data_IF_342540732615
#
_entry.id   IF_342540732615
#
_cell.length_a   1.000
_cell.length_b   1.000
_cell.length_c   1.000
_cell.angle_alpha   90.00
_cell.angle_beta   90.00
_cell.angle_gamma   90.00
#
_symmetry.space_group_name_H-M   'P 1'
#
loop_
_entity.id
_entity.type
_entity.pdbx_description
1 polymer ?
#
# COMPACT_ATOMS: atom_id res chain seq x y z
N UNK A 1 -2.72 1.57 12.85
CA UNK A 1 -2.51 0.01 13.70
C UNK A 1 -2.42 0.65 15.28
N UNK A 2 -1.51 1.17 15.64
CA UNK A 2 -1.45 1.42 17.16
C UNK A 2 -3.14 1.45 17.93
N UNK A 3 -3.25 2.84 17.42
CA UNK A 3 -5.59 2.70 17.68
C UNK A 3 -5.92 1.17 17.64
N UNK A 4 -6.48 0.78 16.69
CA UNK A 4 -6.72 -0.84 16.62
C UNK A 4 -6.15 -1.47 17.63
N UNK A 5 -5.07 -1.72 18.01
CA UNK A 5 -4.50 -2.64 18.33
C UNK A 5 -3.42 -2.90 19.30
N UNK A 6 -3.42 -1.47 20.18
CA UNK A 6 -2.53 -0.86 21.28
C UNK A 6 -1.32 -1.29 20.92
N UNK A 7 -0.62 -1.31 20.09
CA UNK A 7 1.13 -1.54 19.92
C UNK A 7 1.45 -1.09 19.08
N UNK A 8 2.89 -0.75 18.72
CA UNK A 8 3.33 -0.54 17.36
C UNK A 8 3.36 -1.86 16.33
N UNK A 9 3.19 -1.81 14.90
CA UNK A 9 3.37 -3.07 14.29
C UNK A 9 4.73 -3.50 14.13
N UNK A 10 5.11 -4.69 14.14
CA UNK A 10 6.57 -4.63 13.82
C UNK A 10 7.06 -5.75 12.46
N UNK A 11 5.65 -5.86 11.50
CA UNK A 11 5.79 -5.86 10.18
C UNK A 11 4.64 -4.93 9.05
N UNK A 12 5.13 -4.54 8.07
CA UNK A 12 4.29 -4.00 6.80
C UNK A 12 4.46 -4.70 5.91
N UNK A 13 2.95 -5.04 4.74
CA UNK A 13 3.07 -5.37 3.61
C UNK A 13 2.64 -3.94 2.92
N UNK A 14 3.62 -3.87 2.13
CA UNK A 14 3.90 -2.63 0.67
C UNK A 14 2.56 -2.87 -0.06
N UNK A 15 1.96 -2.22 -0.29
CA UNK A 15 0.58 -2.04 -1.29
C UNK A 15 1.71 -3.11 -2.95
N UNK A 16 1.05 -3.76 -2.88
CA UNK A 16 1.57 -4.59 -4.41
C UNK A 16 3.07 -5.31 -4.24
N UNK A 17 3.62 -5.06 -3.06
CA UNK A 17 4.84 -5.24 -2.36
C UNK A 17 5.84 -4.70 -3.69
N UNK A 18 5.39 -3.42 -3.87
CA UNK A 18 5.80 -2.31 -4.41
C UNK A 18 7.07 -1.80 -3.91
N UNK A 19 8.79 -2.24 -3.93
CA UNK A 19 9.46 -2.11 -3.19
C UNK A 19 10.77 -1.51 -3.82
N UNK A 20 11.39 -0.96 -3.11
CA UNK A 20 12.93 0.03 -3.50
C UNK A 20 13.30 -0.39 -2.18
N UNK A 21 14.93 0.43 -2.47
CA UNK A 21 15.95 0.48 -1.19
C UNK A 21 15.34 1.64 -0.60
N UNK A 22 15.26 3.09 -0.67
CA UNK A 22 14.19 3.78 -0.17
C UNK A 22 13.08 4.15 0.28
N UNK A 23 12.08 2.95 0.28
CA UNK A 23 10.89 2.48 0.33
C UNK A 23 11.28 1.49 1.67
N UNK A 24 12.14 1.15 2.09
CA UNK A 24 12.35 0.22 3.10
C UNK A 24 13.66 0.97 3.71
N UNK A 25 14.04 1.58 3.94
CA UNK A 25 14.87 3.18 4.41
C UNK A 25 13.80 3.33 5.01
N UNK A 26 12.91 4.14 4.70
CA UNK A 26 11.84 4.72 5.60
C UNK A 26 10.84 3.89 6.30
N UNK A 27 10.56 2.83 5.69
CA UNK A 27 9.85 1.61 6.64
C UNK A 27 10.71 1.33 7.88
N UNK A 28 12.28 1.47 7.91
CA UNK A 28 12.82 1.20 9.05
C UNK A 28 13.38 2.36 9.85
N UNK A 29 12.68 3.38 9.46
CA UNK A 29 13.09 5.09 10.37
C UNK A 29 11.41 4.76 10.95
N UNK A 30 10.47 4.33 10.43
CA UNK A 30 9.51 4.08 10.96
C UNK A 30 9.29 2.99 12.11
N UNK A 31 10.51 1.89 12.51
CA UNK A 31 10.61 1.07 13.39
C UNK A 31 9.67 0.06 13.13
N UNK A 32 9.13 -0.32 11.56
CA UNK A 32 9.02 -1.40 11.28
C UNK A 32 10.36 -2.35 10.74
N UNK A 33 10.19 -3.65 11.16
CA UNK A 33 11.05 -4.69 11.57
C UNK A 33 11.46 -5.71 10.04
N UNK A 34 10.32 -5.90 9.48
CA UNK A 34 9.91 -6.88 8.41
C UNK A 34 9.32 -6.42 7.42
N UNK A 35 9.18 -6.84 6.07
CA UNK A 35 8.13 -7.06 5.00
C UNK A 35 8.03 -8.51 4.54
N UNK A 36 7.01 -8.74 3.99
CA UNK A 36 7.49 -10.27 3.08
C UNK A 36 7.10 -9.52 1.71
N UNK A 37 8.09 -10.44 0.77
CA UNK A 37 8.43 -9.78 -0.75
C UNK A 37 7.93 -11.48 -1.66
N UNK A 38 7.60 -10.89 -2.98
CA UNK A 38 7.97 -12.24 -4.47
C UNK A 38 9.33 -12.52 -4.19
N UNK A 39 9.44 -13.75 -4.51
CA UNK A 39 10.99 -14.33 -4.45
C UNK A 39 11.63 -13.90 -5.55
N UNK A 40 11.04 -13.52 -7.05
CA UNK A 40 11.41 -12.73 -7.92
C UNK A 40 12.59 -11.12 -7.41
N UNK A 41 11.75 -10.81 -6.09
CA UNK A 41 12.27 -9.57 -5.81
C UNK A 41 14.20 -9.39 -5.40
N UNK A 42 14.11 -10.21 -4.69
CA UNK A 42 15.44 -10.90 -4.36
C UNK A 42 16.39 -10.91 -5.56
N UNK A 43 17.77 -10.17 -5.64
CA UNK A 43 18.85 -10.12 -6.22
C UNK A 43 19.54 -11.34 -5.76
N UNK A 44 18.73 -12.57 -6.13
CA UNK A 44 19.50 -13.29 -6.13
C UNK A 44 19.13 -14.82 -7.64
N UNK A 45 19.24 -15.69 -8.00
CA UNK A 45 18.93 -16.82 -8.09
C UNK A 45 18.75 -18.20 -7.17
N UNK A 46 19.39 -18.20 -6.06
CA UNK A 46 19.53 -19.20 -5.42
C UNK A 46 19.15 -18.76 -4.15
N UNK A 47 17.44 -18.55 -4.02
CA UNK A 47 16.51 -17.72 -3.17
C UNK A 47 16.14 -18.87 -2.32
N UNK A 48 16.50 -18.87 -0.89
CA UNK A 48 15.36 -19.97 -0.20
C UNK A 48 14.69 -19.69 0.40
N UNK A 49 13.01 -19.53 -0.34
CA UNK A 49 11.58 -19.02 0.54
C UNK A 49 11.85 -19.58 1.78
N UNK A 50 12.28 -20.51 2.14
CA UNK A 50 11.62 -20.99 3.89
C UNK A 50 12.81 -20.20 4.83
N UNK A 51 13.47 -19.37 4.98
CA UNK A 51 14.17 -18.71 5.45
C UNK A 51 13.83 -16.95 5.27
N UNK A 52 13.90 -16.35 6.53
CA UNK A 52 14.06 -14.98 6.28
C UNK A 52 15.38 -14.33 6.04
N UNK A 53 15.70 -13.45 5.77
CA UNK A 53 16.86 -12.81 5.16
C UNK A 53 16.85 -10.99 5.65
N UNK A 54 18.43 -10.92 6.04
CA UNK A 54 18.63 -9.39 6.35
C UNK A 54 18.92 -8.84 5.24
N UNK A 55 17.95 -7.53 4.67
CA UNK A 55 18.54 -6.75 3.57
C UNK A 55 19.38 -5.26 4.44
N UNK A 56 20.29 -5.36 3.61
CA UNK A 56 21.08 -4.42 4.06
C UNK A 56 20.79 -3.01 3.15
N UNK A 57 20.25 -1.88 4.11
CA UNK A 57 19.86 -0.36 3.94
C UNK A 57 21.30 0.77 3.61
N UNK A 58 21.21 1.46 3.06
CA UNK A 58 21.72 3.06 3.50
C UNK A 58 21.76 3.27 4.66
N UNK A 59 23.28 3.75 5.18
CA UNK A 59 23.84 4.26 6.19
C UNK A 59 23.72 2.91 7.53
N UNK A 60 23.60 1.93 7.12
CA UNK A 60 23.67 0.80 8.00
C UNK A 60 22.66 0.11 8.55
N UNK A 61 21.87 0.85 8.38
CA UNK A 61 20.38 0.44 8.68
C UNK A 61 19.99 -0.95 7.79
N UNK A 62 19.10 -1.98 8.49
CA UNK A 62 18.71 -2.90 7.89
C UNK A 62 17.21 -3.18 8.07
N UNK A 63 16.63 -3.96 7.59
CA UNK A 63 15.15 -4.70 7.73
C UNK A 63 15.36 -6.23 7.17
N UNK A 64 14.31 -7.33 7.84
CA UNK A 64 13.79 -8.56 7.39
C UNK A 64 13.22 -8.67 6.17
N UNK A 65 13.43 -9.35 5.72
CA UNK A 65 12.50 -9.74 4.36
C UNK A 65 12.19 -11.06 4.52
N UNK A 66 11.02 -11.46 4.18
CA UNK A 66 10.11 -13.06 3.80
C UNK A 66 9.71 -13.43 2.80
N UNK A 67 10.25 -13.97 2.08
CA UNK A 67 10.15 -14.23 0.47
C UNK A 67 8.53 -15.40 0.78
N UNK A 68 7.70 -15.29 0.26
CA UNK A 68 6.63 -16.28 -0.08
C UNK A 68 6.73 -17.22 -0.95
N UNK A 69 6.39 -18.41 -0.74
CA UNK A 69 6.55 -19.54 -1.92
C UNK A 69 5.96 -19.50 -3.01
N UNK A 70 6.61 -19.35 -4.55
CA UNK A 70 5.72 -18.47 -5.65
C UNK A 70 4.53 -19.55 -6.34
N UNK A 71 4.80 -20.90 -5.98
CA UNK A 71 4.02 -21.86 -6.91
C UNK A 71 2.66 -21.75 -5.77
N UNK A 72 2.56 -22.63 -4.38
CA UNK A 72 1.37 -22.34 -4.02
C UNK A 72 1.10 -21.21 -3.75
N UNK A 73 1.64 -19.70 -3.84
CA UNK A 73 0.70 -18.39 -3.61
C UNK A 73 -0.04 -18.39 -4.83
N UNK A 74 0.68 -18.99 -6.01
CA UNK A 74 -0.34 -18.55 -7.41
C UNK A 74 -1.54 -19.46 -7.46
N UNK A 75 -1.12 -20.75 -6.90
CA UNK A 75 -2.03 -21.78 -7.25
C UNK A 75 -3.33 -21.83 -6.15
N UNK A 76 -2.99 -21.43 -4.54
CA UNK A 76 -4.21 -20.84 -3.93
C UNK A 76 -4.41 -19.79 -4.17
N UNK A 77 -4.12 -18.56 -5.10
CA UNK A 77 -4.63 -17.53 -6.01
C UNK A 77 -5.43 -17.60 -7.20
N UNK A 78 -5.27 -18.40 -7.97
CA UNK A 78 -6.07 -19.05 -9.21
C UNK A 78 -6.45 -19.97 -9.33
N UNK A 79 -5.68 -21.36 -8.67
CA UNK A 79 -6.76 -22.85 -8.65
C UNK A 79 -7.49 -23.62 -7.35
N UNK A 80 -8.74 -22.62 -7.55
CA UNK A 80 -10.11 -22.87 -7.01
C UNK A 80 -9.87 -24.55 -6.57
N UNK A 81 -10.02 -25.16 -7.48
CA UNK A 81 -9.70 -26.90 -6.56
C UNK A 81 -8.95 -27.38 -5.58
N UNK A 82 -7.74 -26.82 -5.74
CA UNK A 82 -6.95 -26.88 -5.11
C UNK A 82 -6.92 -26.82 -3.58
N UNK A 83 -7.86 -25.54 -3.03
CA UNK A 83 -8.79 -25.38 -1.74
C UNK A 83 -9.82 -25.73 -1.62
N UNK A 84 -10.41 -26.49 -2.41
CA UNK A 84 -11.51 -27.53 -2.19
C UNK A 84 -11.65 -28.14 -0.63
N UNK A 85 -10.60 -28.68 -0.39
CA UNK A 85 -10.22 -29.53 0.72
C UNK A 85 -8.82 -29.38 1.39
N UNK A 86 -8.46 -29.00 2.62
CA UNK A 86 -7.48 -28.87 3.60
C UNK A 86 -6.57 -29.92 3.81
N UNK A 87 -7.28 -31.14 3.97
CA UNK A 87 -6.32 -32.17 4.28
C UNK A 87 -5.62 -32.84 3.24
N UNK A 88 -6.17 -32.72 1.98
CA UNK A 88 -5.55 -32.81 1.21
C UNK A 88 -4.43 -31.69 0.02
N UNK A 89 -4.75 -30.60 0.38
CA UNK A 89 -4.00 -29.31 0.28
C UNK A 89 -2.97 -29.38 1.67
N UNK A 90 -3.05 -29.96 2.23
CA UNK A 90 -1.85 -30.15 3.68
C UNK A 90 -0.84 -31.01 2.61
N UNK A 91 -1.45 -32.47 2.97
CA UNK A 91 -0.84 -33.32 2.52
C UNK A 91 0.04 -33.70 1.60
N UNK A 92 -0.81 -33.19 -0.34
CA UNK A 92 -0.30 -33.18 -1.25
C UNK A 92 0.68 -32.04 -1.59
N UNK A 93 0.40 -30.41 -0.98
CA UNK A 93 0.75 -29.61 -1.83
C UNK A 93 1.61 -29.21 -0.08
N UNK A 94 1.25 -28.86 0.75
CA UNK A 94 2.15 -27.90 2.12
C UNK A 94 3.42 -29.09 2.20
N UNK A 95 3.22 -29.99 2.58
CA UNK A 95 4.06 -31.21 2.75
C UNK A 95 5.49 -31.20 1.80
N UNK A 96 5.11 -31.29 0.81
CA UNK A 96 5.84 -31.27 -0.70
C UNK A 96 7.14 -30.33 -0.38
N UNK A 97 6.87 -28.90 0.25
CA UNK A 97 7.80 -28.02 0.03
C UNK A 97 8.48 -27.31 1.23
N UNK A 98 8.35 -28.42 2.35
CA UNK A 98 9.34 -28.24 3.34
C UNK A 98 10.92 -29.02 3.11
N UNK A 99 12.03 -28.83 2.90
CA UNK A 99 12.99 -29.49 2.72
C UNK A 99 13.45 -30.79 3.89
N UNK A 100 13.46 -31.81 3.33
CA UNK A 100 13.78 -33.40 4.06
C UNK A 100 15.02 -33.12 4.67
N UNK A 101 16.01 -32.15 3.88
CA UNK A 101 17.21 -32.52 4.37
C UNK A 101 17.52 -30.86 5.81
N UNK A 102 16.98 -30.06 5.65
CA UNK A 102 16.83 -28.85 6.71
C UNK A 102 16.15 -29.69 7.78
N UNK A 103 15.18 -30.72 7.66
CA UNK A 103 14.37 -31.37 8.71
C UNK A 103 15.70 -32.52 9.25
N UNK A 104 16.45 -32.89 8.40
CA UNK A 104 17.27 -34.22 9.54
C UNK A 104 18.47 -33.73 9.57
N UNK A 105 18.63 -32.14 9.39
CA UNK A 105 19.41 -31.56 10.22
C UNK A 105 18.75 -30.79 11.27
N UNK A 106 18.30 -30.49 11.60
CA UNK A 106 17.03 -29.77 12.57
C UNK A 106 17.12 -28.65 12.47
N UNK A 107 17.42 -27.84 11.36
CA UNK A 107 17.06 -26.54 10.60
C UNK A 107 15.88 -26.23 10.51
N UNK A 108 15.64 -25.07 11.33
CA UNK A 108 14.31 -24.32 11.11
C UNK A 108 13.55 -23.83 10.08
N UNK A 109 12.56 -24.05 9.58
CA UNK A 109 11.94 -23.75 8.20
C UNK A 109 10.53 -23.18 8.20
N UNK A 110 10.30 -22.23 7.90
CA UNK A 110 9.10 -21.39 7.42
C UNK A 110 8.66 -21.62 6.16
N UNK A 111 7.75 -22.23 5.65
CA UNK A 111 6.70 -21.93 4.23
C UNK A 111 5.70 -20.51 4.43
N UNK A 112 5.96 -19.75 3.77
CA UNK A 112 4.81 -18.55 3.71
C UNK A 112 4.03 -18.73 1.99
N UNK A 113 2.71 -18.49 2.61
CA UNK A 113 1.97 -18.66 1.34
C UNK A 113 1.14 -16.85 1.79
N UNK A 114 1.03 -16.43 0.55
CA UNK A 114 0.98 -14.93 0.04
C UNK A 114 -0.38 -15.03 -0.89
N UNK A 115 -1.68 -14.48 -0.17
CA UNK A 115 -3.01 -14.36 -1.61
C UNK A 115 -3.56 -13.03 -1.26
N UNK A 116 -4.45 -12.67 -1.58
CA UNK A 116 -5.38 -11.40 -0.97
C UNK A 116 -6.40 -11.93 -0.08
N UNK A 117 -7.21 -11.15 1.08
CA UNK A 117 -7.77 -11.63 1.83
C UNK A 117 -9.66 -11.92 1.18
N UNK A 118 -9.97 -11.32 0.00
CA UNK A 118 -10.86 -11.33 -0.54
C UNK A 118 -11.48 -12.66 -1.13
N UNK A 119 -10.39 -13.50 -1.42
CA UNK A 119 -10.24 -14.39 -1.81
C UNK A 119 -11.01 -15.50 -1.11
N UNK A 120 -11.02 -15.29 0.60
CA UNK A 120 -11.71 -16.47 1.66
C UNK A 120 -13.03 -16.15 2.13
N UNK A 121 -13.69 -15.89 1.07
CA UNK A 121 -15.26 -15.63 1.00
C UNK A 121 -16.28 -14.77 -0.22
N UNK A 122 -15.35 -14.42 0.10
CA UNK A 122 -15.74 -12.68 -1.25
C UNK A 122 -15.64 -13.17 -2.75
N UNK A 123 -14.47 -13.78 -2.81
CA UNK A 123 -14.73 -14.28 -4.44
C UNK A 123 -14.35 -15.73 -4.97
N UNK A 124 -14.36 -16.82 -3.60
CA UNK A 124 -14.65 -17.72 -3.23
C UNK A 124 -15.49 -18.51 -2.06
N UNK A 125 -16.45 -18.63 -2.66
CA UNK A 125 -17.22 -18.56 -1.23
C UNK A 125 -17.04 -20.37 -0.72
N UNK A 126 -17.33 -20.36 0.56
CA UNK A 126 -16.83 -21.39 1.49
C UNK A 126 -15.38 -21.69 1.92
N UNK A 127 -14.42 -20.43 0.68
CA UNK A 127 -12.98 -21.21 1.33
C UNK A 127 -11.75 -20.31 2.18
N UNK A 128 -13.19 -19.17 3.34
CA UNK A 128 -12.94 -19.50 4.47
C UNK A 128 -12.76 -20.87 5.83
N UNK A 129 -13.76 -21.68 5.30
CA UNK A 129 -13.81 -22.57 6.07
C UNK A 129 -12.67 -24.02 5.63
N UNK A 130 -12.02 -23.77 4.32
CA UNK A 130 -10.54 -23.87 4.02
C UNK A 130 -9.90 -24.16 5.23
N UNK A 131 -9.84 -22.31 4.74
CA UNK A 131 -8.38 -21.80 5.78
C UNK A 131 -8.65 -22.18 6.99
N UNK A 132 -9.58 -21.89 7.45
CA UNK A 132 -10.17 -22.45 8.75
C UNK A 132 -9.58 -23.90 9.68
N UNK A 133 -9.70 -24.88 8.77
CA UNK A 133 -9.80 -26.39 8.64
C UNK A 133 -8.07 -26.38 8.78
N UNK A 134 -7.47 -25.57 7.54
CA UNK A 134 -6.40 -25.78 7.24
C UNK A 134 -5.80 -25.60 8.43
N UNK A 135 -5.50 -24.48 9.36
CA UNK A 135 -5.06 -23.84 10.41
C UNK A 135 -5.54 -24.55 11.39
N UNK A 136 -6.18 -25.23 11.77
CA UNK A 136 -6.75 -25.58 13.33
C UNK A 136 -6.35 -27.41 12.93
N UNK A 137 -6.73 -27.89 12.04
CA UNK A 137 -6.93 -29.39 12.45
C UNK A 137 -5.47 -30.03 11.41
N UNK A 138 -6.00 -29.48 9.76
CA UNK A 138 -5.09 -30.29 8.88
C UNK A 138 -3.34 -30.09 8.74
N UNK A 139 -3.09 -29.12 8.85
CA UNK A 139 -1.55 -28.76 9.28
C UNK A 139 -0.60 -29.47 10.10
N UNK A 140 -1.88 -29.77 11.50
CA UNK A 140 -0.93 -30.61 12.65
C UNK A 140 -1.02 -32.13 12.64
N UNK A 141 -2.09 -32.29 11.85
CA UNK A 141 -2.00 -33.83 11.32
C UNK A 141 -0.58 -34.55 10.48
N UNK A 142 -0.47 -33.18 10.04
CA UNK A 142 1.11 -34.11 8.96
C UNK A 142 2.30 -33.27 9.59
N UNK A 143 2.36 -32.61 11.44
CA UNK A 143 3.12 -32.02 11.96
C UNK A 143 3.79 -30.84 11.32
N UNK A 144 2.76 -30.09 10.77
CA UNK A 144 3.41 -28.66 10.21
C UNK A 144 2.60 -27.84 11.16
N UNK A 145 2.80 -26.86 11.89
CA UNK A 145 2.27 -25.64 12.77
C UNK A 145 2.69 -24.32 12.34
N UNK A 146 0.84 -23.77 11.83
CA UNK A 146 0.83 -22.78 11.77
C UNK A 146 1.78 -21.48 12.50
N UNK A 147 2.16 -20.25 12.08
CA UNK A 147 2.67 -19.44 12.61
C UNK A 147 2.80 -17.75 11.78
N UNK A 148 3.62 -17.34 12.40
CA UNK A 148 3.39 -15.93 11.83
C UNK A 148 4.82 -15.12 11.23
N UNK A 149 5.09 -14.31 10.80
CA UNK A 149 6.51 -13.92 10.99
C UNK A 149 7.48 -13.17 11.99
N UNK A 150 6.63 -12.68 12.53
CA UNK A 150 6.52 -12.10 13.97
C UNK A 150 6.92 -12.66 15.16
N UNK A 151 6.49 -14.02 14.66
CA UNK A 151 6.60 -14.63 15.99
C UNK A 151 8.16 -15.65 16.14
N UNK A 152 7.93 -16.01 14.72
CA UNK A 152 8.99 -16.61 14.20
C UNK A 152 10.52 -15.79 14.58
N UNK A 153 10.52 -14.48 14.15
CA UNK A 153 11.60 -13.71 14.56
C UNK A 153 11.86 -13.76 15.79
N UNK A 154 11.44 -14.16 16.74
CA UNK A 154 11.90 -14.00 18.24
C UNK A 154 12.38 -15.63 18.51
N UNK A 155 12.49 -16.47 17.38
CA UNK A 155 13.39 -17.72 18.11
C UNK A 155 14.35 -17.98 16.66
N UNK A 156 13.96 -17.17 15.67
CA UNK A 156 14.75 -17.59 14.26
C UNK A 156 14.86 -16.52 13.67
N UNK A 157 16.11 -16.02 14.13
CA UNK A 157 16.79 -13.91 13.31
C UNK A 157 17.55 -14.80 12.48
N UNK A 158 17.25 -13.80 11.31
CA UNK A 158 17.48 -14.13 10.21
C UNK A 158 18.94 -14.39 10.22
N UNK A 159 19.89 -15.39 9.70
CA UNK A 159 21.22 -15.62 9.85
C UNK A 159 22.04 -15.52 8.10
N UNK A 160 21.05 -14.78 7.27
CA UNK A 160 21.88 -14.45 6.09
C UNK A 160 21.45 -13.08 5.78
N UNK A 161 22.28 -12.53 4.94
CA UNK A 161 22.03 -10.93 3.83
C UNK A 161 21.65 -11.53 2.71
N UNK A 162 20.87 -10.65 2.32
CA UNK A 162 20.34 -10.64 0.81
C UNK A 162 20.29 -9.11 0.32
N UNK A 163 20.36 -8.76 -1.34
CA UNK A 163 19.81 -7.74 -1.47
C UNK A 163 18.87 -7.63 -2.21
N UNK A 164 18.02 -6.86 -2.12
CA UNK A 164 16.31 -6.86 -3.48
C UNK A 164 16.98 -6.35 -5.07
N UNK A 165 15.73 -6.43 -6.07
CA UNK A 165 15.51 -5.18 -6.68
C UNK A 165 15.16 -4.61 -6.70
N UNK A 166 15.22 -3.35 -7.01
CA UNK A 166 14.52 -1.95 -6.66
C UNK A 166 13.25 -1.77 -8.07
N UNK A 167 12.14 -1.43 -7.47
CA UNK A 167 10.96 -0.98 -8.56
C UNK A 167 10.41 -2.07 -8.90
N UNK A 168 10.28 -3.04 -8.01
CA UNK A 168 9.78 -4.29 -8.02
C UNK A 168 8.76 -4.89 -7.35
N UNK A 169 7.77 -5.55 -8.17
CA UNK A 169 6.72 -5.86 -7.60
C UNK A 169 5.95 -7.53 -7.17
N UNK A 170 5.25 -7.57 -6.54
CA UNK A 170 4.43 -9.08 -6.43
C UNK A 170 3.60 -9.33 -7.75
N UNK A 171 3.32 -8.48 -8.62
CA UNK A 171 2.04 -8.92 -9.23
C UNK A 171 2.38 -8.40 -10.60
N UNK A 172 3.63 -8.39 -10.86
CA UNK A 172 3.77 -8.11 -12.47
C UNK A 172 5.84 -8.17 -12.26
N UNK A 173 5.90 -9.16 -13.13
CA UNK A 173 7.43 -9.69 -13.38
C UNK A 173 8.36 -8.62 -13.79
N UNK A 174 7.12 -7.33 -14.91
CA UNK A 174 8.00 -5.61 -15.37
C UNK A 174 8.25 -4.92 -14.11
N UNK A 175 7.86 -5.04 -12.54
CA UNK A 175 7.89 -4.22 -11.51
C UNK A 175 7.09 -3.44 -11.60
N UNK A 176 7.29 -2.52 -10.94
CA UNK A 176 6.58 -1.32 -10.84
C UNK A 176 6.04 -0.53 -12.53
N UNK A 177 6.24 -0.88 -13.42
CA UNK A 177 5.66 -0.58 -15.15
C UNK A 177 4.45 -0.87 -15.30
N UNK A 178 3.86 -2.08 -14.60
CA UNK A 178 2.70 -1.48 -14.76
C UNK A 178 1.73 -0.77 -14.20
N UNK A 179 2.32 0.46 -12.87
CA UNK A 179 1.60 1.05 -12.83
C UNK A 179 2.42 2.35 -13.27
N UNK A 180 2.86 2.71 -13.77
CA UNK A 180 3.80 3.66 -14.98
C UNK A 180 3.38 3.63 -16.20
N UNK A 181 2.96 2.70 -16.91
CA UNK A 181 3.26 3.21 -18.33
C UNK A 181 2.24 1.91 -18.88
N UNK A 182 2.90 1.34 -20.08
CA UNK A 182 2.35 0.58 -21.12
C UNK A 182 3.08 -0.76 -20.38
N UNK A 183 2.17 -2.31 -19.98
CA UNK A 183 2.98 -3.24 -19.42
C UNK A 183 1.76 -4.30 -20.08
N UNK A 184 2.44 -4.91 -20.72
CA UNK A 184 1.60 -6.61 -21.29
C UNK A 184 0.84 -7.54 -20.08
N UNK A 185 1.62 -7.20 -18.81
CA UNK A 185 0.52 -7.95 -17.99
C UNK A 185 -0.75 -7.06 -17.45
N UNK A 186 -0.85 -5.91 -18.03
CA UNK A 186 -2.19 -5.21 -17.74
C UNK A 186 -2.65 -4.64 -19.53
N UNK A 187 -2.42 -5.41 -20.12
CA UNK A 187 -2.87 -5.40 -21.40
C UNK A 187 -2.06 -4.37 -22.27
N UNK A 188 -0.95 -4.32 -22.32
CA UNK A 188 -0.45 -2.93 -22.99
C UNK A 188 -0.40 -1.74 -23.40
N UNK A 189 -2.00 -1.25 -22.61
CA UNK A 189 -2.44 0.13 -23.04
C UNK A 189 -2.75 0.82 -21.55
N UNK A 190 -1.25 1.21 -21.44
CA UNK A 190 -1.01 2.35 -20.00
C UNK A 190 -0.61 3.35 -20.32
N UNK A 191 -0.61 4.29 -21.60
CA UNK A 191 0.18 5.38 -21.78
C UNK A 191 -0.30 6.67 -20.80
N UNK A 192 -2.18 6.40 -20.62
CA UNK A 192 -2.37 7.43 -19.32
C UNK A 192 -1.96 7.55 -18.12
N UNK A 193 -1.28 6.48 -17.94
CA UNK A 193 -0.76 6.37 -16.30
C UNK A 193 0.27 7.51 -15.63
N UNK A 194 1.44 7.35 -16.94
CA UNK A 194 2.36 8.57 -17.29
C UNK A 194 1.87 9.88 -16.81
N UNK A 195 0.93 10.22 -17.76
CA UNK A 195 0.04 12.16 -17.74
C UNK A 195 -0.83 11.72 -16.52
N UNK A 196 -1.21 10.62 -15.56
CA UNK A 196 -2.00 10.95 -14.45
C UNK A 196 -1.17 11.42 -13.77
N UNK A 197 -0.51 10.52 -13.39
CA UNK A 197 1.02 10.16 -12.24
C UNK A 197 1.77 12.03 -12.45
N UNK A 198 1.51 12.49 -13.74
CA UNK A 198 2.46 14.03 -13.66
C UNK A 198 1.68 14.96 -13.28
N UNK A 199 0.44 14.78 -13.56
CA UNK A 199 -0.80 15.65 -13.39
C UNK A 199 -1.26 15.74 -11.36
N UNK A 200 -1.44 14.45 -10.82
CA UNK A 200 -1.38 14.55 -9.95
C UNK A 200 -0.22 15.00 -8.77
N UNK A 201 0.93 14.69 -9.04
CA UNK A 201 2.28 15.15 -8.83
C UNK A 201 1.90 17.00 -8.56
N UNK A 202 1.89 17.22 -9.95
CA UNK A 202 1.99 18.63 -9.73
C UNK A 202 0.81 19.34 -8.98
N UNK A 203 -0.03 19.02 -9.29
CA UNK A 203 -1.16 19.15 -7.96
C UNK A 203 -1.27 18.90 -7.18
N UNK A 204 -0.34 17.94 -6.19
CA UNK A 204 0.42 17.37 -4.96
C UNK A 204 0.82 18.75 -4.46
N UNK A 205 1.93 18.88 -5.19
CA UNK A 205 3.35 19.91 -4.84
C UNK A 205 2.40 21.21 -4.61
N UNK A 206 1.08 21.52 -5.48
CA UNK A 206 0.55 22.89 -5.18
C UNK A 206 -0.46 23.04 -4.08
N UNK A 207 -1.05 22.01 -3.77
CA UNK A 207 -1.76 21.70 -2.44
C UNK A 207 -0.80 21.93 -1.17
N UNK A 208 0.63 21.14 -1.71
CA UNK A 208 1.27 21.31 0.11
C UNK A 208 2.00 22.55 -0.24
N UNK A 209 1.96 23.54 -0.90
CA UNK A 209 2.33 24.88 -0.73
C UNK A 209 1.10 25.33 -0.36
N UNK A 210 0.30 25.33 -0.58
CA UNK A 210 -1.19 26.16 0.15
C UNK A 210 -1.12 25.73 1.45
N UNK A 211 -1.10 24.59 1.67
CA UNK A 211 -1.06 24.08 3.08
C UNK A 211 0.07 24.97 3.75
N UNK A 212 1.14 25.00 3.42
CA UNK A 212 2.35 25.67 3.99
C UNK A 212 2.53 26.49 4.38
N UNK A 213 2.11 27.25 3.41
CA UNK A 213 1.85 28.66 3.59
C UNK A 213 0.65 29.32 4.49
N UNK A 214 -0.26 28.89 4.33
CA UNK A 214 -1.61 29.18 5.33
C UNK A 214 -1.00 28.55 7.02
N UNK A 215 -0.75 27.63 6.84
CA UNK A 215 -0.51 26.92 8.15
C UNK A 215 0.88 27.61 9.36
N UNK A 216 1.94 27.58 8.49
CA UNK A 216 3.47 27.73 9.10
C UNK A 216 3.30 29.21 9.52
N UNK A 217 2.75 30.09 9.16
CA UNK A 217 2.73 31.42 10.30
C UNK A 217 2.01 31.15 11.58
N UNK A 218 1.53 30.12 11.56
CA UNK A 218 0.67 29.91 13.18
C UNK A 218 1.36 28.45 13.72
N UNK A 219 1.76 27.58 12.97
CA UNK A 219 2.34 26.18 13.58
C UNK A 219 3.47 26.01 12.98
N UNK A 220 4.97 26.17 14.29
CA UNK A 220 5.98 25.79 13.22
C UNK A 220 6.41 24.52 12.69
N UNK A 221 5.87 23.47 12.45
CA UNK A 221 5.43 21.70 11.87
C UNK A 221 3.94 21.67 11.53
N UNK A 222 3.68 22.86 10.17
CA UNK A 222 2.76 22.11 9.28
C UNK A 222 2.24 20.50 9.34
N UNK A 223 4.13 19.91 8.75
CA UNK A 223 3.68 18.61 8.55
C UNK A 223 3.39 17.86 9.47
N UNK A 224 4.22 17.48 10.79
CA UNK A 224 3.66 17.44 12.07
C UNK A 224 2.28 16.94 12.35
N UNK A 225 1.79 18.17 12.44
CA UNK A 225 0.00 18.90 11.94
C UNK A 225 -0.88 17.69 11.57
N UNK A 226 -0.02 17.63 9.81
CA UNK A 226 -0.88 17.44 8.98
C UNK A 226 -0.63 15.20 9.49
N UNK A 227 0.57 15.19 10.18
CA UNK A 227 0.25 13.42 10.47
C UNK A 227 -0.28 13.54 12.09
N UNK A 228 0.02 14.22 13.04
CA UNK A 228 -1.28 14.08 13.89
C UNK A 228 -2.91 14.35 13.93
N UNK A 229 -2.77 14.93 12.71
CA UNK A 229 -4.21 14.91 12.46
C UNK A 229 -5.00 13.63 12.46
N UNK A 230 -4.41 12.48 12.23
CA UNK A 230 -5.21 11.09 12.47
C UNK A 230 -5.78 10.82 13.53
N UNK A 231 -5.04 12.08 14.95
CA UNK A 231 -5.86 11.60 16.26
C UNK A 231 -7.14 12.26 16.17
N UNK A 232 -7.50 12.93 15.47
CA UNK A 232 -8.66 13.75 15.01
C UNK A 232 -9.54 12.87 14.30
N UNK A 233 -8.82 12.48 13.09
CA UNK A 233 -10.05 11.41 12.41
C UNK A 233 -10.17 10.08 13.26
N UNK A 234 -9.63 9.80 14.01
CA UNK A 234 -10.15 8.98 15.04
C UNK A 234 -10.36 8.66 16.03
N UNK A 235 -11.12 10.31 16.35
CA UNK A 235 -12.08 10.65 17.61
C UNK A 235 -11.13 10.74 18.82
N UNK A 236 -9.96 10.39 18.63
CA UNK A 236 -8.93 10.39 20.32
C UNK A 236 -8.63 12.09 20.64
N UNK A 237 -9.12 13.27 19.77
CA UNK A 237 -8.80 14.22 20.22
C UNK A 237 -9.23 15.21 19.23
N UNK A 238 -9.85 16.72 19.78
CA UNK A 238 -10.95 17.45 18.70
C UNK A 238 -9.90 18.09 18.27
N UNK A 239 -10.15 18.91 17.26
CA UNK A 239 -9.33 19.19 16.06
C UNK A 239 -8.93 20.72 16.70
N UNK A 240 -9.43 21.27 17.74
CA UNK A 240 -9.27 23.16 18.30
C UNK A 240 -8.37 22.73 19.37
N UNK A 241 -8.49 21.11 20.08
CA UNK A 241 -7.47 21.16 21.03
C UNK A 241 -5.83 20.94 20.31
N UNK A 242 -5.78 20.08 19.26
CA UNK A 242 -4.72 19.06 18.67
C UNK A 242 -4.24 20.81 18.18
N UNK A 243 -4.87 21.95 17.08
CA UNK A 243 -4.33 22.79 16.76
C UNK A 243 -3.88 23.84 18.08
N UNK A 244 -4.60 24.30 19.18
CA UNK A 244 -3.98 25.17 19.90
C UNK A 244 -2.71 24.72 20.64
N UNK A 245 -2.53 23.16 20.82
CA UNK A 245 -1.47 22.44 21.66
C UNK A 245 0.19 22.97 20.54
N UNK A 246 -0.29 22.99 19.24
CA UNK A 246 0.56 22.90 18.78
C UNK A 246 1.03 24.15 17.83
N UNK A 247 0.24 25.19 18.11
CA UNK A 247 0.06 26.20 18.41
C UNK A 247 0.58 26.97 19.19
N UNK A 248 0.95 26.56 20.44
CA UNK A 248 1.18 26.95 22.14
C UNK A 248 0.00 28.75 22.14
N UNK A 249 -1.03 28.23 21.70
CA UNK A 249 -2.18 29.08 22.05
C UNK A 249 -3.66 28.63 21.24
N UNK A 250 -4.11 28.71 22.01
CA UNK A 250 -6.20 29.38 21.25
C UNK A 250 -5.85 30.11 19.86
N UNK A 251 -6.30 29.17 19.39
CA UNK A 251 -6.73 29.95 17.69
C UNK A 251 -8.60 30.18 17.76
N UNK A 252 -9.20 31.60 16.88
CA UNK A 252 -10.23 31.77 16.65
C UNK A 252 -10.62 30.69 15.87
N UNK A 253 -12.11 30.52 15.50
CA UNK A 253 -12.72 29.42 15.54
C UNK A 253 -12.45 29.47 13.93
N UNK A 254 -13.04 30.30 13.23
CA UNK A 254 -12.73 30.85 11.74
C UNK A 254 -11.32 30.33 11.28
N UNK A 255 -10.20 30.69 12.07
CA UNK A 255 -8.93 29.92 12.07
C UNK A 255 -8.71 28.71 11.84
N UNK A 256 -9.28 27.86 13.38
CA UNK A 256 -9.46 26.46 13.38
C UNK A 256 -10.33 25.71 12.27
N UNK A 257 -11.19 26.26 11.76
CA UNK A 257 -12.07 26.30 10.34
C UNK A 257 -11.65 25.89 9.30
N UNK A 258 -10.72 26.38 8.89
CA UNK A 258 -9.85 26.90 7.58
C UNK A 258 -8.59 26.39 7.95
N UNK A 259 -7.86 25.67 8.83
CA UNK A 259 -7.11 24.81 9.09
C UNK A 259 -7.64 23.10 9.03
N UNK A 260 -9.34 23.12 9.61
CA UNK A 260 -10.19 21.87 9.17
C UNK A 260 -10.21 21.50 7.30
N UNK A 261 -9.90 22.35 6.98
CA UNK A 261 -10.58 22.64 5.20
C UNK A 261 -9.06 22.13 4.56
N UNK A 262 -8.02 22.56 5.00
CA UNK A 262 -6.42 22.40 4.06
C UNK A 262 -6.07 20.59 5.35
N UNK A 263 -6.50 20.29 6.31
CA UNK A 263 -6.25 19.17 6.39
C UNK A 263 -6.88 17.98 5.80
N UNK A 264 -8.29 18.05 5.50
CA UNK A 264 -8.88 17.41 4.77
C UNK A 264 -8.66 17.41 3.28
N UNK A 265 -7.86 18.44 3.40
CA UNK A 265 -7.39 18.60 1.46
C UNK A 265 -6.24 17.84 1.31
N UNK A 266 -5.21 18.01 1.85
CA UNK A 266 -4.11 17.38 2.84
C UNK A 266 -4.52 15.66 2.36
N UNK A 267 -5.75 15.33 3.06
CA UNK A 267 -5.98 14.02 3.19
C UNK A 267 -6.39 13.45 1.36
N UNK A 268 -7.00 13.93 1.21
CA UNK A 268 -8.03 13.82 -0.39
C UNK A 268 -6.63 13.74 -1.19
N UNK A 269 -5.69 14.88 -1.10
CA UNK A 269 -4.31 14.81 -2.14
C UNK A 269 -3.57 13.10 -1.57
N UNK A 270 -3.80 12.89 0.12
CA UNK A 270 -3.18 11.44 -0.30
C UNK A 270 -4.07 10.50 -0.96
N UNK A 271 -5.16 10.35 -1.06
CA UNK A 271 -5.92 9.40 -1.36
C UNK A 271 -5.78 9.05 -3.02
N UNK A 272 -5.65 10.50 -3.72
CA UNK A 272 -5.76 10.43 -4.86
C UNK A 272 -4.19 9.81 -5.80
N UNK A 273 -3.57 9.17 -4.56
CA UNK A 273 -2.65 8.34 -5.27
C UNK A 273 -2.53 6.83 -5.06
N UNK A 274 -3.89 6.35 -4.74
CA UNK A 274 -4.31 5.17 -4.37
C UNK A 274 -3.88 4.03 -5.57
N UNK A 275 -2.86 3.02 -5.52
CA UNK A 275 -2.24 2.50 -6.30
C UNK A 275 -3.31 1.31 -7.39
N UNK A 276 -4.91 1.06 -7.13
CA UNK A 276 -5.84 0.81 -7.53
C UNK A 276 -6.16 1.41 -9.02
N UNK A 277 -6.39 3.02 -9.04
CA UNK A 277 -6.20 3.45 -9.97
C UNK A 277 -5.36 3.66 -11.24
N UNK A 278 -3.99 2.90 -10.93
CA UNK A 278 -3.07 2.31 -12.06
C UNK A 278 -3.23 1.08 -12.62
N UNK A 279 -3.58 0.00 -11.98
CA UNK A 279 -3.60 -1.20 -11.76
C UNK A 279 -3.84 -1.73 -13.30
N UNK A 280 -5.06 -1.53 -13.94
CA UNK A 280 -5.62 -1.68 -14.83
C UNK A 280 -5.49 -1.31 -16.20
N UNK A 281 -6.07 -1.46 -17.15
CA UNK A 281 -5.09 -0.96 -18.46
C UNK A 281 -5.66 0.18 -19.12
N UNK A 282 -7.33 0.38 -18.74
CA UNK A 282 -8.23 1.87 -19.35
C UNK A 282 -8.31 2.94 -18.25
N UNK A 283 -7.92 4.15 -18.47
CA UNK A 283 -8.62 5.00 -17.85
C UNK A 283 -9.89 5.15 -17.32
N UNK A 284 -10.97 4.92 -18.30
CA UNK A 284 -12.33 5.00 -18.07
C UNK A 284 -12.96 4.05 -17.19
N UNK A 285 -12.34 3.19 -16.34
CA UNK A 285 -12.80 2.69 -14.88
C UNK A 285 -13.02 3.46 -14.12
N UNK A 286 -13.60 2.71 -13.05
CA UNK A 286 -13.74 3.68 -11.60
C UNK A 286 -12.87 3.75 -11.17
N UNK A 287 -11.60 2.51 -10.91
CA UNK A 287 -10.70 3.06 -10.35
C UNK A 287 -9.90 4.23 -10.25
N UNK A 288 -9.26 4.67 -11.95
CA UNK A 288 -8.78 5.81 -12.10
C UNK A 288 -9.37 6.83 -12.00
N UNK A 289 -10.46 7.01 -12.33
CA UNK A 289 -12.05 8.49 -11.94
C UNK A 289 -11.70 8.32 -10.41
N UNK A 290 -12.01 7.36 -10.16
CA UNK A 290 -11.67 7.54 -7.99
C UNK A 290 -10.22 8.33 -7.59
N UNK A 291 -9.29 8.34 -8.24
CA UNK A 291 -8.18 9.35 -8.28
C UNK A 291 -8.25 10.77 -8.50
N UNK A 292 -9.23 10.74 -9.95
CA UNK A 292 -9.46 12.47 -10.06
C UNK A 292 -10.84 12.49 -9.49
N UNK A 293 -11.50 12.04 -8.38
CA UNK A 293 -12.80 12.40 -7.94
C UNK A 293 -11.83 13.49 -6.63
N UNK A 294 -10.71 12.50 -6.21
CA UNK A 294 -10.26 12.85 -4.79
C UNK A 294 -9.46 14.35 -4.74
N UNK A 295 -8.43 14.13 -6.43
CA UNK A 295 -8.04 15.28 -6.95
C UNK A 295 -8.89 16.31 -6.91
N UNK A 296 -9.96 16.69 -7.80
CA UNK A 296 -11.15 17.15 -7.52
C UNK A 296 -12.13 18.08 -5.91
N UNK A 297 -12.07 16.92 -5.05
CA UNK A 297 -12.90 17.54 -4.00
C UNK A 297 -11.02 18.21 -3.04
N UNK A 298 -10.20 17.87 -3.24
CA UNK A 298 -8.71 18.65 -2.57
C UNK A 298 -8.70 19.79 -3.36
N UNK A 299 -8.96 20.11 -4.53
CA UNK A 299 -8.60 22.08 -5.47
C UNK A 299 -10.05 22.12 -4.47
N UNK A 300 -11.41 21.74 -4.74
CA UNK A 300 -12.35 22.65 -3.75
C UNK A 300 -12.34 22.75 -2.58
N UNK A 301 -11.67 21.98 -1.65
CA UNK A 301 -11.05 22.18 -0.13
C UNK A 301 -10.28 23.75 -0.40
N UNK A 302 -9.42 23.37 -1.24
CA UNK A 302 -8.08 24.12 -1.35
C UNK A 302 -8.69 25.65 -1.65
N UNK A 303 -9.49 25.69 -2.67
CA UNK A 303 -10.76 26.86 -2.75
C UNK A 303 -11.46 27.24 -1.48
N UNK A 304 -11.73 26.57 -0.85
CA UNK A 304 -13.26 27.02 0.36
C UNK A 304 -12.08 27.94 1.27
N UNK A 305 -11.01 27.26 2.01
CA UNK A 305 -10.18 27.76 2.60
C UNK A 305 -9.14 28.77 2.04
N UNK A 306 -8.89 29.37 1.14
CA UNK A 306 -7.95 30.29 0.52
C UNK A 306 -8.50 31.04 -0.44
N UNK A 307 -9.88 30.55 -1.23
CA UNK A 307 -9.86 31.30 -2.31
C UNK A 307 -8.91 30.88 -3.42
N UNK A 308 -8.12 29.88 -3.45
CA UNK A 308 -7.17 29.67 -4.37
C UNK A 308 -7.92 29.06 -5.58
N UNK A 309 -7.86 29.42 -6.90
CA UNK A 309 -7.99 28.32 -8.07
C UNK A 309 -7.38 27.69 -8.98
N UNK A 310 -6.98 26.45 -8.11
CA UNK A 310 -6.31 25.50 -8.90
C UNK A 310 -6.96 24.49 -9.69
N UNK A 311 -8.34 25.28 -10.15
CA UNK A 311 -9.20 24.05 -10.95
C UNK A 311 -8.66 24.35 -12.22
N UNK A 312 -8.32 25.16 -13.27
CA UNK A 312 -7.67 25.72 -14.10
C UNK A 312 -5.75 24.82 -14.90
N UNK A 313 -5.12 24.74 -13.82
CA UNK A 313 -4.25 24.57 -13.87
C UNK A 313 -4.24 23.09 -13.78
N UNK A 314 -5.03 22.23 -13.03
CA UNK A 314 -5.41 21.26 -12.66
C UNK A 314 -6.12 20.34 -13.96
N UNK A 315 -7.09 21.34 -14.14
CA UNK A 315 -7.77 20.61 -16.17
C UNK A 315 -6.57 20.51 -16.98
N UNK A 316 -5.57 21.55 -17.34
CA UNK A 316 -4.79 21.56 -18.36
C UNK A 316 -3.38 20.59 -17.93
N UNK A 317 -3.15 19.93 -16.82
CA UNK A 317 -2.32 18.75 -16.65
C UNK A 317 -3.16 17.92 -17.25
N UNK A 318 -4.30 17.36 -16.72
CA UNK A 318 -5.18 16.51 -16.89
C UNK A 318 -5.93 16.06 -18.73
N UNK A 319 -5.60 16.94 -19.17
CA UNK A 319 -5.59 17.28 -20.62
C UNK A 319 -5.01 15.88 -21.43
N UNK A 320 -4.07 15.54 -20.62
CA UNK A 320 -2.76 14.47 -21.21
C UNK A 320 -3.58 12.89 -20.92
N UNK A 321 -4.21 13.03 -20.46
CA UNK A 321 -4.93 11.71 -19.52
C UNK A 321 -6.24 11.38 -20.65
N UNK A 322 -5.85 9.92 -21.46
CA UNK A 322 -6.90 10.19 -22.46
C UNK A 322 -7.14 8.41 -22.31
N UNK A 323 -8.53 7.81 -22.18
CA UNK A 323 -8.81 6.70 -22.32
C UNK A 323 -8.79 6.19 -23.84
N UNK A 324 -7.63 5.04 -24.09
CA UNK A 324 -7.28 4.37 -25.11
C UNK A 324 -9.07 4.06 -25.95
N UNK A 325 -9.56 3.63 -24.99
CA UNK A 325 -11.17 2.88 -25.69
C UNK A 325 -12.64 3.83 -26.16
N UNK A 326 -12.68 5.02 -24.82
CA UNK A 326 -13.72 5.84 -25.10
C UNK A 326 -13.58 7.30 -25.32
N UNK A 327 -12.18 7.37 -25.46
CA UNK A 327 -11.56 8.80 -26.06
C UNK A 327 -11.69 9.67 -24.63
N UNK A 328 -12.78 9.34 -23.50
CA UNK A 328 -12.51 10.24 -22.67
C UNK A 328 -11.43 10.79 -21.79
N UNK A 329 -11.77 12.20 -21.37
CA UNK A 329 -10.40 12.78 -20.99
C UNK A 329 -10.58 13.27 -19.33
N UNK A 330 -9.10 13.20 -18.86
CA UNK A 330 -8.77 13.54 -17.13
C UNK A 330 -9.66 14.39 -16.86
N UNK A 331 -9.40 15.52 -17.67
CA UNK A 331 -9.85 16.90 -17.44
C UNK A 331 -11.67 17.15 -17.39
N UNK A 332 -12.63 16.38 -18.36
CA UNK A 332 -13.30 16.35 -18.42
C UNK A 332 -14.12 15.17 -17.11
N UNK A 333 -13.44 14.04 -16.57
CA UNK A 333 -13.89 13.25 -15.75
C UNK A 333 -13.60 14.11 -14.01
N UNK A 334 -12.43 15.14 -14.13
CA UNK A 334 -12.69 16.25 -12.98
C UNK A 334 -13.44 17.16 -13.48
N UNK A 335 -13.77 17.76 -14.92
CA UNK A 335 -15.21 18.81 -13.97
C UNK A 335 -16.47 18.27 -13.94
N UNK A 336 -16.38 17.23 -13.81
CA UNK A 336 -17.91 16.19 -13.86
C UNK A 336 -17.39 16.22 -12.46
N UNK A 337 -16.49 15.72 -11.81
CA UNK A 337 -16.75 15.81 -10.14
C UNK A 337 -16.84 17.05 -9.63
N UNK A 338 -15.89 18.06 -9.88
CA UNK A 338 -16.19 19.44 -9.39
C UNK A 338 -17.84 20.01 -9.41
N UNK A 339 -18.61 19.70 -10.40
CA UNK A 339 -19.70 20.33 -10.94
C UNK A 339 -20.50 19.66 -9.38
N UNK A 340 -20.23 18.87 -9.59
CA UNK A 340 -21.05 17.54 -8.37
C UNK A 340 -20.43 18.26 -6.96
N UNK A 341 -19.52 18.64 -6.91
CA UNK A 341 -18.87 19.74 -5.36
C UNK A 341 -20.01 21.11 -4.95
N UNK A 342 -20.21 21.49 -6.47
CA UNK A 342 -20.93 22.99 -6.30
C UNK A 342 -22.70 22.54 -6.16
N UNK A 343 -23.10 21.53 -6.56
CA UNK A 343 -24.81 21.16 -6.19
C UNK A 343 -24.60 20.49 -4.80
#
# INVERSE_FOLDING_TARGET
>A
FRHRFGRAPQGLWLPEAGVDNETLSVMADHGIEFTILAPWQADTWDLDPTEPYRVALPNGRSIVAFFYHRDLSGRVSFDAALTSNADAFAMNDLRRHFQNEKASRDEPQLLLVASDGELYGHHQPFRDYFLAHLLKNASAQIGITPTYPARWLREHPPRRTIKIRDNTSWSCHHGVVRWLGNCDCAGGQGHWKWPLRHALDQLAARLDHVYDDVVRPMIDDPWELRNRYIHVVLGEQTLGDLVGEMAGRRLDVATVERIALLLEMQRERQRMFTSCGWFFDDFDRIEPKNNVAYAAQAVRLAERATGADLAAETRAWLQQVVSWRSGIRGDQVFDQHMQYLEA
#
